data_IF_827940038893
#
_entry.id   IF_827940038893
#
_cell.length_a   1.000
_cell.length_b   1.000
_cell.length_c   1.000
_cell.angle_alpha   90.00
_cell.angle_beta   90.00
_cell.angle_gamma   90.00
#
_symmetry.space_group_name_H-M   'P 1'
#
loop_
_entity.id
_entity.type
_entity.pdbx_description
1 polymer ?
#
# COMPACT_ATOMS: atom_id res chain seq x y z
N UNK A 1 -2.95 -16.22 4.80
CA UNK A 1 -1.99 -16.44 3.51
C UNK A 1 -2.40 -15.51 2.57
N UNK A 2 -3.22 -15.22 1.74
CA UNK A 2 -3.64 -13.98 0.61
C UNK A 2 -3.24 -12.22 0.84
N UNK A 3 -4.05 -12.33 2.13
CA UNK A 3 -4.12 -11.03 3.00
C UNK A 3 -2.54 -10.73 2.89
N UNK A 4 -1.40 -11.44 3.51
CA UNK A 4 -0.26 -11.13 3.68
C UNK A 4 0.86 -11.33 2.51
N UNK A 5 0.67 -11.74 1.75
CA UNK A 5 1.20 -11.82 0.05
C UNK A 5 0.72 -10.55 -0.79
N UNK A 6 -0.64 -10.07 -0.47
CA UNK A 6 -0.92 -9.26 -1.17
C UNK A 6 -0.15 -7.60 -0.28
N UNK A 7 -0.31 -7.59 1.18
CA UNK A 7 0.98 -6.79 1.94
C UNK A 7 2.11 -6.39 1.20
N UNK A 8 3.22 -7.89 0.77
CA UNK A 8 4.19 -8.47 0.53
C UNK A 8 3.96 -7.38 -0.86
N UNK A 9 3.32 -7.75 -1.46
CA UNK A 9 3.51 -6.93 -3.37
C UNK A 9 3.01 -5.35 -2.82
N UNK A 10 2.19 -5.54 -2.29
CA UNK A 10 2.20 -3.71 -1.62
C UNK A 10 3.07 -2.90 -1.80
N UNK A 11 3.79 -3.46 -1.00
CA UNK A 11 5.34 -3.06 -0.30
C UNK A 11 6.20 -2.76 -1.22
N UNK A 12 6.32 -3.81 -2.24
CA UNK A 12 7.26 -3.90 -3.42
C UNK A 12 6.74 -2.67 -4.64
N UNK A 13 5.72 -2.71 -4.10
CA UNK A 13 5.15 -1.98 -5.88
C UNK A 13 4.95 -0.22 -4.84
N UNK A 14 5.47 -0.11 -3.70
CA UNK A 14 5.65 1.29 -3.05
C UNK A 14 6.82 1.72 -3.36
N UNK A 15 7.86 0.84 -3.13
CA UNK A 15 9.35 0.78 -3.18
C UNK A 15 9.19 1.27 -4.64
N UNK A 16 9.16 0.43 -5.87
CA UNK A 16 9.22 0.70 -7.10
C UNK A 16 9.00 2.29 -7.13
N UNK A 17 7.76 2.68 -7.08
CA UNK A 17 7.12 3.99 -7.28
C UNK A 17 8.14 4.59 -6.77
N UNK A 18 8.31 4.80 -5.26
CA UNK A 18 9.67 5.26 -4.80
C UNK A 18 10.54 5.47 -5.40
N UNK A 19 11.57 5.07 -5.80
CA UNK A 19 12.69 5.01 -6.63
C UNK A 19 12.47 5.07 -8.09
N UNK A 20 11.49 5.13 -8.69
CA UNK A 20 10.50 5.71 -9.83
C UNK A 20 10.88 7.65 -9.68
N UNK A 21 10.14 7.72 -8.57
CA UNK A 21 9.53 9.33 -8.55
C UNK A 21 11.14 10.20 -8.25
N UNK A 22 10.81 10.93 -9.42
CA UNK A 22 12.06 11.79 -9.46
C UNK A 22 11.89 13.23 -8.27
N UNK A 23 12.60 13.30 -8.06
CA UNK A 23 12.97 14.47 -6.50
C UNK A 23 13.12 15.67 -7.37
N UNK A 24 13.90 15.79 -8.05
CA UNK A 24 14.85 16.79 -8.81
C UNK A 24 14.08 17.41 -10.07
N UNK A 25 13.13 17.18 -10.62
CA UNK A 25 12.12 17.22 -11.70
C UNK A 25 11.04 17.88 -10.74
N UNK A 26 10.05 18.58 -11.57
CA UNK A 26 8.93 19.03 -11.23
C UNK A 26 8.16 18.26 -10.86
N UNK A 27 7.37 18.46 -9.46
CA UNK A 27 6.49 17.47 -9.05
C UNK A 27 5.04 17.07 -10.01
N UNK A 28 4.88 18.17 -11.00
CA UNK A 28 3.74 18.22 -11.98
C UNK A 28 4.71 17.64 -13.34
N UNK A 29 5.34 17.02 -13.59
CA UNK A 29 6.43 16.23 -14.90
C UNK A 29 4.71 15.09 -15.00
N UNK A 30 4.68 14.44 -16.50
CA UNK A 30 3.43 14.04 -16.20
C UNK A 30 3.81 12.31 -16.04
N UNK A 31 5.75 11.91 -15.88
CA UNK A 31 5.71 10.72 -15.17
C UNK A 31 5.70 10.55 -13.89
N UNK A 32 6.09 12.30 -13.17
CA UNK A 32 6.20 11.98 -11.54
C UNK A 32 4.74 11.80 -11.16
N UNK A 33 3.68 12.29 -12.18
CA UNK A 33 1.60 12.01 -11.62
C UNK A 33 1.60 10.79 -11.70
N UNK A 34 2.50 9.87 -12.65
CA UNK A 34 2.21 8.41 -12.53
C UNK A 34 2.92 7.91 -11.23
N UNK A 35 3.73 8.24 -10.47
CA UNK A 35 4.70 7.86 -9.93
C UNK A 35 3.89 8.32 -8.06
N UNK A 36 3.61 9.14 -8.51
CA UNK A 36 2.68 9.67 -7.47
C UNK A 36 1.36 9.21 -7.03
N UNK A 37 0.71 8.84 -7.98
CA UNK A 37 -0.71 7.94 -7.69
C UNK A 37 -0.43 6.57 -7.49
N UNK A 38 0.73 5.49 -7.83
CA UNK A 38 1.62 4.53 -8.16
C UNK A 38 1.72 4.40 -6.25
N UNK A 39 2.15 5.78 -5.66
CA UNK A 39 2.56 5.56 -3.95
C UNK A 39 1.24 6.06 -3.41
N UNK A 40 0.28 6.78 -3.70
CA UNK A 40 -0.98 6.57 -3.24
C UNK A 40 -1.67 5.42 -3.21
N UNK A 41 -1.94 4.82 -4.67
CA UNK A 41 -2.41 3.59 -4.62
C UNK A 41 -2.45 2.68 -3.44
N UNK A 42 -0.99 2.32 -3.69
CA UNK A 42 -0.10 1.28 -2.73
C UNK A 42 -0.34 1.95 -1.18
N UNK A 43 -0.43 2.81 -0.90
CA UNK A 43 -0.40 3.30 0.83
C UNK A 43 -2.03 3.42 0.60
N UNK A 44 -2.92 3.01 -0.44
CA UNK A 44 -4.41 3.01 0.24
C UNK A 44 -4.32 1.70 0.14
N UNK A 45 -3.88 0.65 -0.54
CA UNK A 45 -3.88 -0.89 -0.35
C UNK A 45 -3.30 -1.66 0.47
N UNK A 46 -2.41 -1.01 1.41
CA UNK A 46 -1.23 -1.30 2.59
C UNK A 46 -2.48 -0.79 3.87
N UNK A 47 -3.21 0.09 3.92
CA UNK A 47 -4.42 0.69 4.77
C UNK A 47 -5.24 -0.40 5.06
N UNK A 48 -6.07 -0.53 3.87
CA UNK A 48 -7.43 -1.59 3.71
C UNK A 48 -6.81 -2.98 3.97
N UNK A 49 -5.55 -3.59 3.80
CA UNK A 49 -5.09 -5.00 4.14
C UNK A 49 -5.07 -4.89 5.41
N UNK A 50 -4.61 -3.72 6.14
CA UNK A 50 -3.89 -3.62 7.47
C UNK A 50 -5.37 -3.93 9.07
N UNK A 51 -6.55 -2.63 8.32
CA UNK A 51 -7.78 -2.85 8.45
C UNK A 51 -8.31 -4.10 8.53
N UNK A 52 -8.28 -5.18 7.61
CA UNK A 52 -8.65 -6.04 7.36
C UNK A 52 -8.31 -7.49 8.03
N UNK A 53 -6.91 -7.19 8.14
CA UNK A 53 -5.85 -8.02 9.23
C UNK A 53 -6.55 -7.52 10.87
N UNK A 54 -6.94 -6.78 11.18
CA UNK A 54 -6.78 -6.24 12.46
C UNK A 54 -8.61 -6.60 12.64
N UNK A 55 -9.58 -6.30 12.08
CA UNK A 55 -10.73 -6.49 11.84
C UNK A 55 -10.86 -7.93 12.40
N UNK A 56 -10.19 -8.58 11.28
CA UNK A 56 -10.38 -10.71 11.93
C UNK A 56 -9.88 -10.31 13.07
N UNK A 57 -8.90 -10.03 13.53
CA UNK A 57 -8.33 -10.55 15.03
C UNK A 57 -8.95 -9.98 16.02
N UNK A 58 -10.08 -8.74 15.58
CA UNK A 58 -11.13 -8.14 16.82
C UNK A 58 -11.46 -9.52 16.35
N UNK A 59 -12.23 -9.94 15.86
CA UNK A 59 -13.71 -10.86 15.26
C UNK A 59 -13.21 -12.24 15.94
N UNK A 60 -12.17 -12.59 15.86
CA UNK A 60 -11.13 -14.15 16.64
C UNK A 60 -11.26 -14.08 18.00
N UNK A 61 -10.97 -12.24 18.38
CA UNK A 61 -11.20 -12.45 20.05
C UNK A 61 -12.69 -12.67 20.53
N UNK A 62 -13.80 -11.78 20.13
CA UNK A 62 -15.12 -11.37 20.24
C UNK A 62 -15.55 -12.84 20.57
N UNK A 63 -15.05 -13.52 19.51
CA UNK A 63 -16.06 -15.13 18.94
C UNK A 63 -15.26 -16.45 19.58
N UNK A 64 -14.13 -15.99 20.34
CA UNK A 64 -13.27 -17.10 21.13
C UNK A 64 -13.83 -16.61 22.52
N UNK A 65 -14.72 -16.15 23.35
CA UNK A 65 -15.68 -15.92 24.15
C UNK A 65 -17.21 -16.98 23.62
#
# INVERSE_FOLDING_TARGET
>A
MLKYIGLAISIIILIINLVYFDYSDAIFSNDNKVALIGIFGSLCAIILILILIISEKINSKIKGQ
#
